data_IF_119907929617
#
_entry.id   IF_119907929617
#
_cell.length_a   1.000
_cell.length_b   1.000
_cell.length_c   1.000
_cell.angle_alpha   90.00
_cell.angle_beta   90.00
_cell.angle_gamma   90.00
#
_symmetry.space_group_name_H-M   'P 1'
#
loop_
_entity.id
_entity.type
_entity.pdbx_description
1 polymer ?
#
# COMPACT_ATOMS: atom_id res chain seq x y z
N UNK A 1 -45.81 0.04 64.56
CA UNK A 1 -44.12 -0.42 63.48
C UNK A 1 -44.45 -0.32 61.94
N UNK A 2 -43.83 0.79 61.85
CA UNK A 2 -43.29 1.44 60.15
C UNK A 2 -42.28 0.78 59.75
N UNK A 3 -42.24 0.01 59.35
CA UNK A 3 -40.67 -0.66 58.54
C UNK A 3 -40.86 0.17 56.98
N UNK A 4 -40.06 0.75 56.88
CA UNK A 4 -39.19 1.66 55.75
C UNK A 4 -38.54 0.70 54.59
N UNK A 5 -38.69 0.43 53.85
CA UNK A 5 -37.83 -0.20 52.13
C UNK A 5 -37.45 0.29 51.57
N UNK A 6 -35.77 0.57 51.98
CA UNK A 6 -34.86 1.30 51.31
C UNK A 6 -34.60 0.44 49.66
N UNK A 7 -35.11 0.64 48.90
CA UNK A 7 -34.97 0.34 47.10
C UNK A 7 -33.50 0.74 46.88
N UNK A 8 -32.02 -0.11 46.78
CA UNK A 8 -31.35 0.16 45.96
C UNK A 8 -31.86 0.54 44.61
N UNK A 9 -31.63 1.65 44.55
CA UNK A 9 -31.50 1.83 42.49
C UNK A 9 -30.35 1.82 42.34
N UNK A 10 -30.04 0.88 41.72
CA UNK A 10 -28.48 0.09 41.03
C UNK A 10 -28.34 0.64 39.20
N UNK A 11 -27.55 1.75 39.95
CA UNK A 11 -26.89 2.48 39.03
C UNK A 11 -26.66 1.08 37.24
N UNK A 12 -27.37 1.13 36.23
CA UNK A 12 -26.55 0.29 35.26
C UNK A 12 -25.64 1.39 34.38
N UNK A 13 -24.24 1.53 35.04
CA UNK A 13 -23.45 2.34 34.52
C UNK A 13 -22.84 1.41 33.07
N UNK A 14 -23.66 2.22 31.98
CA UNK A 14 -23.71 2.17 30.58
C UNK A 14 -22.06 2.07 30.33
N UNK A 15 -21.96 0.72 30.01
CA UNK A 15 -20.65 0.45 28.93
C UNK A 15 -20.56 1.52 28.34
N UNK A 16 -19.67 2.59 28.37
CA UNK A 16 -19.09 3.30 26.73
C UNK A 16 -18.23 2.55 26.04
N UNK A 17 -19.09 1.59 24.91
CA UNK A 17 -17.91 1.16 24.45
C UNK A 17 -16.83 1.54 23.98
N UNK A 18 -15.84 1.37 24.20
CA UNK A 18 -14.49 1.83 23.96
C UNK A 18 -14.47 1.54 22.62
N UNK A 19 -14.36 2.64 21.90
CA UNK A 19 -14.73 2.65 20.23
C UNK A 19 -13.40 2.24 19.52
N UNK A 20 -13.40 1.29 18.58
CA UNK A 20 -12.05 0.50 18.04
C UNK A 20 -11.51 1.63 17.50
N UNK A 21 -9.95 1.71 18.42
CA UNK A 21 -8.56 3.31 17.88
C UNK A 21 -8.35 2.26 16.73
N UNK A 22 -8.01 3.32 15.75
CA UNK A 22 -7.50 2.88 14.79
C UNK A 22 -6.49 2.33 14.79
N UNK A 23 -6.36 1.07 14.02
CA UNK A 23 -4.81 -0.03 14.36
C UNK A 23 -4.28 -0.16 13.11
N UNK A 24 -2.36 0.15 13.10
CA UNK A 24 -2.19 -0.04 12.38
C UNK A 24 -0.94 -0.98 12.51
N UNK A 25 -0.20 -1.79 11.19
CA UNK A 25 0.24 -2.59 11.20
C UNK A 25 1.93 -2.11 10.79
N UNK A 26 2.99 -1.86 10.78
CA UNK A 26 4.45 -1.35 9.72
C UNK A 26 4.81 -3.05 9.15
N UNK A 27 4.90 -3.03 8.30
CA UNK A 27 5.71 -4.38 7.64
C UNK A 27 6.62 -3.52 6.72
N UNK A 28 8.12 -3.94 7.44
CA UNK A 28 9.12 -3.70 5.91
C UNK A 28 9.45 -5.07 4.70
N UNK A 29 10.10 -4.44 3.66
CA UNK A 29 10.10 -5.33 2.74
C UNK A 29 11.41 -4.96 2.22
N UNK A 30 12.06 -5.52 2.60
CA UNK A 30 13.91 -4.57 2.00
C UNK A 30 14.25 -5.33 1.08
N UNK A 31 13.73 -5.51 0.10
CA UNK A 31 13.72 -6.36 -1.31
C UNK A 31 13.73 -5.09 -2.46
N UNK A 32 14.86 -5.06 -2.98
CA UNK A 32 14.84 -4.60 -4.39
C UNK A 32 15.62 -5.50 -5.76
N UNK A 33 14.10 -5.95 -6.58
CA UNK A 33 14.38 -7.55 -7.01
C UNK A 33 14.37 -8.51 -5.84
N UNK A 34 15.35 -9.55 -6.15
CA UNK A 34 15.89 -10.43 -5.15
C UNK A 34 16.64 -10.21 -4.07
N UNK A 35 17.02 -8.77 -4.30
CA UNK A 35 18.14 -8.27 -3.66
C UNK A 35 18.24 -7.27 -2.31
N UNK A 36 18.31 -7.95 -0.94
CA UNK A 36 18.06 -6.88 0.38
C UNK A 36 19.80 -6.46 0.65
N UNK A 37 20.29 -5.48 0.11
CA UNK A 37 21.56 -4.96 0.24
C UNK A 37 20.82 -4.12 0.98
N UNK A 38 21.92 -3.02 1.81
CA UNK A 38 21.52 -1.76 2.53
C UNK A 38 21.59 -0.64 1.48
N UNK A 39 22.61 -0.64 0.54
CA UNK A 39 23.11 0.30 -0.43
C UNK A 39 21.54 0.42 -1.63
N UNK A 40 20.28 -0.24 -1.58
CA UNK A 40 19.44 -0.33 -2.18
C UNK A 40 18.07 -0.75 -1.68
N UNK A 41 18.49 -1.37 -0.48
CA UNK A 41 16.81 -1.55 0.45
C UNK A 41 16.93 -0.79 1.45
N UNK A 42 17.44 0.30 1.89
CA UNK A 42 17.50 0.70 3.15
C UNK A 42 16.18 1.98 3.32
N UNK A 43 15.65 2.00 2.43
CA UNK A 43 14.30 2.65 2.30
C UNK A 43 13.17 2.18 3.51
N UNK A 44 12.91 1.42 3.91
CA UNK A 44 12.09 0.61 4.82
C UNK A 44 12.64 1.01 6.57
N UNK A 45 14.13 0.97 6.00
CA UNK A 45 14.90 1.10 7.16
C UNK A 45 14.78 2.77 8.22
N UNK A 46 15.12 3.61 7.20
CA UNK A 46 15.68 4.67 7.16
C UNK A 46 13.95 5.35 7.65
N UNK A 47 12.83 4.93 7.22
CA UNK A 47 11.42 5.36 7.66
C UNK A 47 11.77 5.06 9.08
N UNK A 48 11.61 3.57 9.25
CA UNK A 48 10.98 3.50 10.90
C UNK A 48 12.32 4.17 12.40
N UNK A 49 13.76 4.10 11.36
CA UNK A 49 14.83 4.99 12.54
C UNK A 49 14.33 5.95 12.58
N UNK A 50 13.33 6.95 11.66
CA UNK A 50 13.03 8.40 11.58
C UNK A 50 11.67 8.83 12.53
N UNK A 51 11.44 7.32 13.28
CA UNK A 51 10.39 7.51 14.17
C UNK A 51 9.07 7.47 13.76
N UNK A 52 8.63 6.72 12.84
CA UNK A 52 7.24 7.18 12.00
C UNK A 52 6.55 6.28 13.08
N UNK A 53 6.94 5.23 13.50
CA UNK A 53 6.11 4.47 14.50
C UNK A 53 5.33 5.09 15.44
N UNK A 54 6.51 6.07 16.46
CA UNK A 54 5.39 7.14 17.23
C UNK A 54 4.99 8.41 16.69
N UNK A 55 4.81 8.91 15.61
CA UNK A 55 4.10 9.50 14.67
C UNK A 55 2.66 9.02 14.86
N UNK A 56 2.85 8.33 14.04
CA UNK A 56 1.18 7.23 14.46
C UNK A 56 0.39 7.03 15.69
N UNK A 57 1.27 6.44 16.59
CA UNK A 57 0.82 6.86 17.99
C UNK A 57 0.31 7.88 18.80
N UNK A 58 1.13 9.21 18.26
CA UNK A 58 0.93 10.29 18.76
C UNK A 58 -0.60 11.01 17.83
N UNK A 59 -1.16 10.43 17.20
CA UNK A 59 -2.36 10.31 16.29
C UNK A 59 -3.77 9.48 17.06
N UNK A 60 -3.02 8.80 18.24
CA UNK A 60 -4.45 7.97 18.74
C UNK A 60 -4.35 6.76 18.29
N UNK A 61 -3.46 6.13 17.34
CA UNK A 61 -3.30 4.84 16.92
C UNK A 61 -3.19 3.69 17.58
N UNK A 62 -3.49 2.44 17.47
CA UNK A 62 -2.73 1.37 18.59
C UNK A 62 -1.87 0.56 17.03
N UNK A 63 -0.33 0.78 17.83
CA UNK A 63 0.19 -0.20 16.65
C UNK A 63 0.89 -1.70 17.62
N UNK A 64 2.07 -2.23 16.66
CA UNK A 64 2.25 -3.34 17.09
C UNK A 64 3.70 -3.08 16.69
N UNK A 65 5.21 -4.38 17.22
CA UNK A 65 6.63 -3.97 16.77
C UNK A 65 6.02 -4.58 15.20
N UNK A 66 7.10 -3.71 14.70
CA UNK A 66 7.25 -3.73 13.18
C UNK A 66 7.79 -5.13 12.69
N UNK A 67 6.94 -5.73 11.61
CA UNK A 67 7.55 -6.78 11.39
C UNK A 67 8.30 -6.85 9.99
N UNK A 68 9.21 -7.76 9.77
CA UNK A 68 10.02 -7.76 8.94
C UNK A 68 10.28 -8.62 8.13
N UNK A 69 9.96 -8.74 6.61
CA UNK A 69 10.66 -9.86 5.49
C UNK A 69 11.72 -10.29 5.44
N UNK A 70 12.31 -11.51 5.81
CA UNK A 70 13.13 -11.97 4.99
C UNK A 70 13.85 -13.25 5.19
N UNK A 71 13.82 -13.50 3.79
CA UNK A 71 14.16 -14.57 3.14
C UNK A 71 15.30 -15.97 4.48
N UNK A 72 14.51 -17.33 4.74
CA UNK A 72 15.48 -18.24 5.17
C UNK A 72 16.62 -18.22 4.58
N UNK A 73 17.88 -19.17 5.23
CA UNK A 73 18.96 -19.48 4.86
C UNK A 73 19.05 -20.17 3.44
N UNK A 74 17.65 -20.74 3.69
CA UNK A 74 17.71 -22.16 2.46
C UNK A 74 16.62 -21.07 1.20
N UNK A 75 15.94 -20.21 1.66
CA UNK A 75 14.94 -19.69 0.44
C UNK A 75 16.29 -18.97 -0.34
N UNK A 76 17.23 -18.05 0.46
CA UNK A 76 18.51 -17.17 -0.18
C UNK A 76 19.20 -18.71 -1.23
N UNK A 77 19.13 -19.83 -0.76
CA UNK A 77 20.06 -20.41 -1.82
C UNK A 77 18.97 -20.78 -3.28
N UNK A 78 17.81 -20.34 -3.11
CA UNK A 78 16.62 -20.77 -3.97
C UNK A 78 17.52 -20.36 -5.78
N UNK A 79 17.16 -21.54 -6.38
CA UNK A 79 18.29 -20.87 -7.90
C UNK A 79 16.75 -20.24 -8.40
N UNK A 80 17.73 -18.87 -9.05
CA UNK A 80 16.53 -17.60 -9.63
C UNK A 80 16.60 -16.84 -8.89
N UNK A 81 16.98 -15.45 -9.44
CA UNK A 81 16.40 -14.16 -9.13
C UNK A 81 15.01 -14.19 -8.64
N UNK A 82 14.74 -14.30 -9.88
CA UNK A 82 13.03 -14.03 -9.58
C UNK A 82 12.10 -15.56 -8.52
N UNK A 83 12.79 -16.43 -8.96
CA UNK A 83 12.33 -16.96 -7.69
C UNK A 83 12.50 -16.85 -6.36
N UNK A 84 13.08 -16.08 -5.78
CA UNK A 84 13.60 -15.58 -4.57
C UNK A 84 12.68 -14.52 -4.61
N UNK A 85 12.84 -13.56 -5.34
CA UNK A 85 11.72 -12.73 -5.07
C UNK A 85 10.62 -12.71 -4.80
N UNK A 86 10.13 -13.99 -5.29
CA UNK A 86 8.48 -14.69 -5.30
C UNK A 86 8.78 -15.34 -3.85
N UNK A 87 9.81 -15.98 -2.82
CA UNK A 87 9.36 -16.36 -1.67
C UNK A 87 9.65 -15.16 -0.69
N UNK A 88 9.99 -13.88 -0.78
CA UNK A 88 9.99 -12.89 0.03
C UNK A 88 8.84 -12.38 -0.37
N UNK A 89 8.12 -12.46 -1.82
CA UNK A 89 6.28 -11.72 -1.96
C UNK A 89 5.93 -12.52 -1.07
N UNK A 90 5.75 -13.55 -0.91
CA UNK A 90 5.06 -14.98 -0.38
C UNK A 90 5.04 -14.89 1.09
N UNK A 91 6.38 -13.97 1.80
CA UNK A 91 6.43 -14.39 3.08
C UNK A 91 5.73 -12.55 3.34
N UNK A 92 6.02 -11.42 2.61
CA UNK A 92 5.03 -10.39 2.86
C UNK A 92 3.77 -10.64 2.53
N UNK A 93 2.87 -11.90 1.77
CA UNK A 93 1.77 -11.80 2.19
C UNK A 93 1.05 -12.74 3.23
N UNK A 94 2.26 -13.77 3.71
CA UNK A 94 1.33 -14.35 5.19
C UNK A 94 1.50 -13.35 6.30
N UNK A 95 2.46 -12.31 6.09
CA UNK A 95 2.64 -10.86 7.06
C UNK A 95 1.07 -10.15 6.87
N UNK A 96 1.04 -9.95 5.71
CA UNK A 96 -0.12 -9.05 5.46
C UNK A 96 -1.38 -9.62 5.39
N UNK A 97 -1.63 -10.81 5.28
CA UNK A 97 -3.39 -11.21 4.97
C UNK A 97 -3.12 -11.80 6.84
N UNK A 98 -2.17 -12.09 8.00
CA UNK A 98 -2.02 -11.78 9.10
C UNK A 98 -2.51 -10.62 9.90
N UNK A 99 -1.93 -9.60 9.73
CA UNK A 99 -2.37 -8.47 9.98
C UNK A 99 -3.60 -8.06 9.75
N UNK A 100 -4.19 -8.32 8.14
CA UNK A 100 -5.52 -7.72 7.77
C UNK A 100 -6.58 -8.50 8.67
N UNK A 101 -6.38 -9.89 9.00
CA UNK A 101 -7.47 -10.63 9.66
C UNK A 101 -7.47 -11.00 11.11
N UNK A 102 -6.21 -9.66 11.88
CA UNK A 102 -6.01 -9.27 13.23
C UNK A 102 -6.81 -8.00 13.28
N UNK A 103 -7.38 -7.16 12.27
CA UNK A 103 -8.05 -5.98 12.05
C UNK A 103 -7.29 -4.57 12.30
N UNK A 104 -5.89 -4.86 11.74
CA UNK A 104 -4.89 -4.20 11.60
C UNK A 104 -5.09 -3.80 10.05
N UNK A 105 -4.60 -2.16 10.09
CA UNK A 105 -4.03 -1.37 8.39
C UNK A 105 -2.81 -2.07 8.47
N UNK A 106 -2.36 -2.95 7.55
CA UNK A 106 -1.23 -3.32 6.91
C UNK A 106 -0.62 -1.98 6.19
N UNK A 107 0.34 -1.72 6.58
CA UNK A 107 1.14 -0.70 5.80
C UNK A 107 2.58 -1.08 5.43
N UNK A 108 3.02 -0.88 3.98
CA UNK A 108 4.32 -1.61 3.22
C UNK A 108 4.87 -0.22 3.64
N UNK A 109 6.60 -0.96 4.10
CA UNK A 109 7.42 0.08 3.84
C UNK A 109 8.07 -0.77 2.54
N UNK A 110 8.14 -0.51 1.44
CA UNK A 110 8.82 -1.71 0.33
C UNK A 110 9.86 -0.86 -0.45
N UNK A 111 11.24 -1.31 -0.28
CA UNK A 111 11.87 -0.99 -0.81
C UNK A 111 11.99 -0.65 -2.74
N UNK A 112 10.83 -1.19 -3.19
CA UNK A 112 10.67 -1.11 -4.37
C UNK A 112 9.45 -1.41 -5.15
N UNK A 113 8.76 -1.21 -5.72
CA UNK A 113 7.38 -1.51 -6.62
C UNK A 113 7.44 -3.18 -7.06
N UNK A 114 8.81 -3.55 -7.22
CA UNK A 114 8.45 -5.15 -6.82
C UNK A 114 7.97 -5.85 -5.96
N UNK A 115 7.40 -5.36 -4.78
CA UNK A 115 6.71 -6.10 -3.45
C UNK A 115 5.10 -5.62 -4.06
N UNK A 116 4.80 -5.39 -5.02
CA UNK A 116 3.32 -5.07 -5.24
C UNK A 116 2.89 -6.37 -5.18
N UNK A 117 3.45 -7.63 -5.46
CA UNK A 117 2.61 -8.97 -5.68
C UNK A 117 2.23 -9.85 -4.25
N UNK A 118 3.28 -9.24 -3.46
CA UNK A 118 3.21 -9.67 -2.14
C UNK A 118 2.19 -8.84 -1.39
N UNK A 119 2.10 -7.55 -1.41
CA UNK A 119 0.96 -6.58 -0.79
C UNK A 119 -0.32 -7.61 -1.18
N UNK A 120 -1.01 -7.57 -2.75
CA UNK A 120 -2.03 -7.85 -3.32
C UNK A 120 -2.37 -9.44 -3.14
N UNK A 121 -1.37 -10.33 -2.70
CA UNK A 121 -1.38 -11.37 -2.47
C UNK A 121 -2.23 -11.95 -0.96
N UNK A 122 -1.22 -11.19 -0.02
CA UNK A 122 -1.93 -11.33 1.90
C UNK A 122 -3.33 -10.77 1.25
N UNK A 123 -3.65 -9.42 0.55
CA UNK A 123 -4.94 -9.03 0.84
C UNK A 123 -5.99 -10.37 0.45
N UNK A 124 -5.71 -10.74 -0.81
CA UNK A 124 -6.42 -11.80 -1.32
C UNK A 124 -6.62 -12.94 -0.45
N UNK A 125 -5.92 -13.39 0.46
CA UNK A 125 -5.92 -14.83 1.57
C UNK A 125 -6.22 -13.79 2.25
N UNK A 126 -6.91 -12.95 2.99
CA UNK A 126 -7.13 -11.98 4.28
C UNK A 126 -8.44 -12.40 4.65
N UNK A 127 -9.16 -12.88 3.66
CA UNK A 127 -10.39 -13.06 4.32
C UNK A 127 -10.77 -14.20 4.81
N UNK A 128 -11.84 -14.47 5.01
CA UNK A 128 -12.59 -16.27 6.61
C UNK A 128 -12.78 -17.19 4.81
N UNK A 129 -12.66 -18.77 5.50
CA UNK A 129 -12.82 -19.26 4.70
C UNK A 129 -11.92 -20.12 3.41
N UNK A 130 -10.99 -19.54 3.14
CA UNK A 130 -9.60 -19.78 2.25
C UNK A 130 -10.49 -19.44 0.92
N UNK A 131 -11.67 -18.61 0.41
CA UNK A 131 -11.58 -18.18 -0.93
C UNK A 131 -11.09 -17.16 -1.06
N UNK A 132 -9.96 -16.70 -2.26
CA UNK A 132 -9.70 -15.52 -2.39
C UNK A 132 -10.61 -14.51 -2.57
N UNK A 133 -10.17 -13.42 -2.05
CA UNK A 133 -10.88 -12.04 -2.10
C UNK A 133 -10.56 -11.49 -3.60
N UNK A 134 -11.53 -11.00 -3.83
CA UNK A 134 -11.60 -9.53 -5.32
C UNK A 134 -10.81 -8.61 -4.58
N UNK A 135 -9.52 -8.30 -5.18
CA UNK A 135 -8.80 -7.23 -4.73
C UNK A 135 -8.75 -6.51 -5.49
N UNK A 136 -8.83 -4.94 -5.41
CA UNK A 136 -9.02 -3.50 -6.58
C UNK A 136 -7.26 -2.78 -5.82
N UNK A 137 -7.02 -2.34 -6.79
CA UNK A 137 -5.57 -1.60 -7.21
C UNK A 137 -5.88 -0.61 -6.93
N UNK A 138 -5.10 0.26 -6.40
CA UNK A 138 -5.28 2.07 -7.17
C UNK A 138 -3.28 1.87 -7.10
N UNK A 139 -2.76 2.12 -8.21
CA UNK A 139 -1.28 2.07 -8.27
C UNK A 139 -0.52 3.90 -8.79
N UNK A 140 -0.20 4.74 -7.69
CA UNK A 140 0.01 5.68 -7.74
C UNK A 140 1.70 5.84 -8.15
N UNK A 141 2.04 6.88 -9.45
CA UNK A 141 3.42 6.56 -9.62
C UNK A 141 3.27 7.55 -10.65
N UNK A 142 4.78 7.90 -11.11
CA UNK A 142 5.44 8.59 -12.72
C UNK A 142 5.19 7.98 -13.47
N UNK A 143 5.03 6.39 -13.09
CA UNK A 143 5.33 5.20 -14.51
C UNK A 143 4.15 4.00 -14.43
N UNK A 144 3.68 3.73 -15.36
CA UNK A 144 2.55 2.83 -15.39
C UNK A 144 3.20 1.16 -14.87
N UNK A 145 4.35 0.85 -14.60
CA UNK A 145 4.97 -0.29 -14.34
C UNK A 145 4.02 -1.08 -15.02
N UNK A 146 3.83 -1.02 -15.75
CA UNK A 146 2.72 -2.14 -16.80
C UNK A 146 3.72 -2.63 -18.18
N UNK A 147 5.35 -3.05 -17.94
CA UNK A 147 5.90 -3.44 -18.86
C UNK A 147 5.83 -4.89 -19.10
N UNK A 148 6.01 -5.43 -19.78
CA UNK A 148 6.41 -6.75 -19.33
C UNK A 148 7.76 -7.33 -20.38
N UNK A 149 8.35 -8.48 -20.02
CA UNK A 149 9.88 -8.66 -20.73
C UNK A 149 9.92 -8.70 -21.99
N UNK A 150 8.47 -8.49 -22.68
CA UNK A 150 8.22 -8.46 -24.30
C UNK A 150 8.57 -6.76 -24.08
N UNK A 151 7.76 -5.92 -23.42
CA UNK A 151 8.04 -4.68 -24.18
C UNK A 151 8.83 -3.32 -23.71
N UNK A 152 9.47 -4.40 -22.47
CA UNK A 152 9.99 -2.98 -21.92
C UNK A 152 11.69 -2.62 -22.55
N UNK A 153 12.31 -1.47 -22.45
CA UNK A 153 12.97 -1.04 -22.90
C UNK A 153 14.73 -1.52 -22.37
N UNK A 154 14.52 -1.36 -21.08
CA UNK A 154 15.38 -1.09 -19.49
C UNK A 154 15.63 -2.59 -18.65
N UNK A 155 14.71 -3.67 -19.20
CA UNK A 155 14.87 -4.92 -18.59
C UNK A 155 14.86 -4.73 -17.08
N UNK A 156 14.87 -3.91 -16.53
CA UNK A 156 14.22 -3.25 -15.22
C UNK A 156 12.53 -4.00 -14.41
N UNK A 157 12.96 -5.23 -13.27
CA UNK A 157 11.68 -5.69 -13.22
C UNK A 157 10.97 -4.87 -12.02
N UNK A 158 11.43 -3.53 -11.76
CA UNK A 158 10.38 -2.84 -11.21
C UNK A 158 9.44 -1.80 -11.72
N UNK A 159 9.98 -2.42 -13.18
CA UNK A 159 8.70 -1.32 -14.24
C UNK A 159 7.55 -2.66 -14.67
N UNK A 160 7.50 -3.62 -13.85
CA UNK A 160 6.64 -4.71 -14.77
C UNK A 160 5.37 -5.25 -13.37
N UNK A 161 5.82 -4.68 -12.05
CA UNK A 161 4.93 -4.90 -11.21
C UNK A 161 3.01 -5.04 -11.40
N UNK A 162 2.80 -4.26 -12.18
CA UNK A 162 1.43 -4.14 -12.69
C UNK A 162 0.98 -5.30 -13.85
N UNK A 163 1.48 -5.47 -14.78
CA UNK A 163 1.43 -6.08 -15.56
C UNK A 163 1.47 -7.64 -14.95
N UNK A 164 2.80 -7.94 -14.20
CA UNK A 164 2.79 -9.05 -13.18
C UNK A 164 1.34 -9.57 -12.62
N UNK A 165 0.63 -8.58 -11.93
CA UNK A 165 -0.33 -8.59 -10.50
C UNK A 165 -1.62 -8.88 -11.93
N UNK A 166 -1.68 -8.31 -13.48
CA UNK A 166 -2.66 -8.15 -14.47
C UNK A 166 -2.64 -9.79 -14.84
N UNK A 167 -1.38 -10.50 -15.01
CA UNK A 167 -1.42 -11.98 -15.11
C UNK A 167 -0.69 -11.96 -16.59
N UNK A 168 -0.34 -10.33 -17.34
CA UNK A 168 0.42 -10.59 -18.34
C UNK A 168 1.73 -10.89 -18.85
N UNK A 169 2.72 -11.45 -17.07
CA UNK A 169 4.09 -11.53 -17.75
C UNK A 169 4.51 -12.52 -16.54
N UNK A 170 5.56 -13.22 -16.48
CA UNK A 170 6.09 -14.04 -15.57
C UNK A 170 4.98 -14.86 -14.48
N UNK A 171 4.74 -15.28 -14.99
CA UNK A 171 3.48 -15.99 -14.25
C UNK A 171 4.40 -17.14 -13.41
N UNK A 172 5.27 -17.90 -12.86
CA UNK A 172 5.53 -18.66 -12.49
C UNK A 172 5.70 -17.79 -10.76
N UNK A 173 6.30 -16.33 -11.23
CA UNK A 173 6.78 -15.38 -10.14
C UNK A 173 5.38 -15.20 -9.39
N UNK A 174 4.36 -14.35 -10.25
CA UNK A 174 2.71 -14.28 -9.52
C UNK A 174 2.61 -15.58 -9.11
N UNK A 175 2.41 -16.96 -9.35
CA UNK A 175 2.08 -17.62 -8.51
C UNK A 175 2.80 -18.52 -7.22
N UNK A 176 4.45 -18.48 -7.58
CA UNK A 176 5.18 -18.63 -6.37
C UNK A 176 4.98 -17.49 -5.17
N UNK A 177 4.51 -16.35 -5.17
CA UNK A 177 4.17 -15.16 -4.54
C UNK A 177 2.47 -15.41 -3.82
N UNK A 178 1.84 -16.35 -4.34
CA UNK A 178 0.28 -16.65 -3.79
C UNK A 178 -0.65 -15.46 -4.31
N UNK A 179 0.00 -15.14 -5.55
CA UNK A 179 -0.76 -14.45 -5.66
C UNK A 179 -1.69 -14.76 -7.16
N UNK A 180 -2.79 -15.49 -6.72
CA UNK A 180 -3.92 -16.39 -7.37
C UNK A 180 -5.13 -16.29 -7.41
N UNK A 181 -6.28 -16.09 -7.99
CA UNK A 181 -5.75 -15.32 -9.60
C UNK A 181 -5.29 -14.09 -9.35
N UNK A 182 -4.69 -13.94 -10.48
CA UNK A 182 -4.51 -12.21 -11.01
C UNK A 182 -5.64 -11.44 -11.48
N UNK A 183 -5.11 -9.96 -11.10
CA UNK A 183 -6.22 -9.04 -10.98
C UNK A 183 -6.92 -8.98 -12.24
N UNK A 184 -7.85 -8.61 -12.50
CA UNK A 184 -8.98 -8.32 -14.24
C UNK A 184 -7.97 -6.77 -14.36
N UNK A 185 -8.05 -6.12 -15.85
CA UNK A 185 -7.70 -5.11 -15.65
C UNK A 185 -8.65 -4.04 -15.22
N UNK A 186 -10.24 -4.19 -14.88
CA UNK A 186 -11.16 -3.35 -14.51
C UNK A 186 -11.33 -3.18 -13.17
N UNK A 187 -10.29 -4.19 -12.16
CA UNK A 187 -9.97 -4.13 -11.02
C UNK A 187 -8.74 -3.02 -10.84
N UNK A 188 -7.72 -2.49 -11.49
CA UNK A 188 -6.66 -1.81 -11.54
C UNK A 188 -6.85 -0.30 -12.14
N UNK A 189 -6.66 0.54 -10.84
CA UNK A 189 -6.75 2.04 -11.58
C UNK A 189 -5.50 2.74 -11.46
N UNK A 190 -4.32 2.90 -12.14
CA UNK A 190 -2.77 4.02 -12.77
C UNK A 190 -3.61 5.47 -12.52
N UNK A 191 -2.65 6.05 -10.92
CA UNK A 191 -2.85 7.17 -10.72
C UNK A 191 -1.68 8.24 -11.65
N UNK A 192 -1.90 9.28 -11.91
CA UNK A 192 -0.21 10.46 -11.64
C UNK A 192 0.39 9.68 -13.23
N UNK A 193 0.69 8.48 -14.05
CA UNK A 193 1.23 8.26 -14.95
C UNK A 193 1.38 9.55 -15.83
N UNK A 194 2.75 9.80 -16.36
CA UNK A 194 3.20 10.36 -16.99
C UNK A 194 4.54 10.20 -18.47
N UNK A 195 5.10 9.15 -18.11
CA UNK A 195 5.98 8.48 -18.48
C UNK A 195 6.04 7.19 -18.43
N UNK A 196 6.23 6.53 -19.95
CA UNK A 196 5.95 4.99 -20.69
C UNK A 196 6.66 4.80 -21.65
N UNK A 197 6.82 3.59 -21.53
CA UNK A 197 7.47 3.04 -23.08
C UNK A 197 6.83 2.61 -24.02
N UNK A 198 6.99 3.06 -25.33
CA UNK A 198 5.67 3.17 -26.18
C UNK A 198 5.14 1.90 -26.50
N UNK A 199 5.97 0.86 -26.29
CA UNK A 199 5.08 -0.35 -26.22
C UNK A 199 4.00 -1.08 -24.88
N UNK A 200 4.64 -0.56 -23.73
CA UNK A 200 3.75 0.14 -22.70
C UNK A 200 2.68 0.86 -22.79
N UNK A 201 2.82 1.88 -23.50
CA UNK A 201 1.37 2.63 -23.14
C UNK A 201 0.62 2.03 -24.62
N UNK A 202 1.00 1.55 -25.53
CA UNK A 202 0.48 0.57 -26.46
C UNK A 202 -0.28 -0.41 -25.69
N UNK A 203 0.10 -1.37 -24.39
CA UNK A 203 -0.82 -1.93 -23.79
C UNK A 203 -1.83 -1.55 -23.04
N UNK A 204 -1.18 -0.35 -22.27
CA UNK A 204 -2.31 0.18 -21.53
C UNK A 204 -3.37 0.58 -21.96
N UNK A 205 -3.21 1.71 -23.26
CA UNK A 205 -4.20 1.71 -24.22
C UNK A 205 -5.40 0.80 -24.57
N UNK A 206 -4.95 -0.64 -24.44
CA UNK A 206 -5.95 -1.89 -25.14
C UNK A 206 -6.54 -2.69 -23.91
N UNK A 207 -6.29 -1.68 -22.71
CA UNK A 207 -6.39 -2.79 -21.04
C UNK A 207 -7.67 -2.16 -20.66
N UNK A 208 -8.06 -2.61 -19.43
CA UNK A 208 -9.46 -2.11 -19.15
C UNK A 208 -8.99 -1.24 -17.80
N UNK A 209 -7.60 -1.15 -17.37
CA UNK A 209 -7.15 -0.08 -16.45
C UNK A 209 -7.14 1.26 -16.56
N UNK A 210 -8.37 1.46 -15.33
CA UNK A 210 -9.21 3.33 -15.45
C UNK A 210 -7.27 3.84 -15.01
N UNK A 211 -7.42 5.16 -15.07
CA UNK A 211 -6.72 6.19 -14.99
C UNK A 211 -6.89 7.52 -14.25
N UNK A 212 -6.32 7.67 -13.25
CA UNK A 212 -6.38 9.31 -12.49
C UNK A 212 -5.36 10.11 -13.40
N UNK A 213 -5.62 11.29 -13.50
CA UNK A 213 -4.52 12.17 -13.92
C UNK A 213 -4.04 13.05 -12.33
N UNK A 214 -3.39 13.51 -12.68
CA UNK A 214 -2.16 14.40 -11.33
C UNK A 214 -3.35 15.41 -10.99
N UNK A 215 -3.80 15.81 -11.84
CA UNK A 215 -4.92 16.99 -11.48
C UNK A 215 -6.18 16.26 -10.69
N UNK A 216 -6.52 15.23 -10.70
CA UNK A 216 -7.86 14.46 -9.88
C UNK A 216 -6.78 14.15 -8.91
N UNK A 217 -6.08 13.94 -8.56
CA UNK A 217 -5.64 13.55 -7.13
C UNK A 217 -5.14 15.01 -6.37
N UNK A 218 -4.23 15.99 -7.04
CA UNK A 218 -4.37 17.28 -6.49
C UNK A 218 -5.56 17.70 -6.13
N UNK A 219 -6.39 17.67 -6.43
CA UNK A 219 -8.31 17.98 -5.97
C UNK A 219 -9.43 17.03 -5.51
N UNK A 220 -8.36 15.97 -5.43
CA UNK A 220 -9.21 14.96 -5.17
C UNK A 220 -10.72 14.80 -5.88
N UNK A 221 -10.52 14.79 -6.98
CA UNK A 221 -11.48 14.86 -7.76
C UNK A 221 -12.63 14.12 -7.60
N UNK A 222 -14.09 14.89 -8.62
CA UNK A 222 -15.54 13.45 -8.33
C UNK A 222 -14.76 12.27 -9.39
N UNK A 223 -13.34 12.45 -10.36
CA UNK A 223 -13.09 11.25 -11.08
C UNK A 223 -13.08 10.59 -10.05
N UNK A 224 -11.28 10.71 -9.04
CA UNK A 224 -11.15 9.71 -7.83
C UNK A 224 -12.16 9.02 -7.27
N UNK A 225 -13.09 10.18 -6.80
CA UNK A 225 -14.35 9.59 -5.77
C UNK A 225 -15.14 8.72 -7.10
N UNK A 226 -15.44 8.55 -8.04
CA UNK A 226 -15.74 7.25 -9.11
C UNK A 226 -15.16 6.40 -8.94
N UNK A 227 -13.94 6.44 -9.23
CA UNK A 227 -13.26 5.36 -9.02
C UNK A 227 -12.92 4.29 -7.93
N UNK A 228 -13.01 5.28 -7.11
CA UNK A 228 -13.19 4.64 -5.45
C UNK A 228 -14.33 3.57 -5.00
N UNK A 229 -15.67 4.55 -5.82
CA UNK A 229 -16.70 3.38 -5.62
C UNK A 229 -16.71 2.38 -6.81
N UNK A 230 -16.28 2.62 -7.54
CA UNK A 230 -16.28 1.83 -8.61
C UNK A 230 -15.47 0.68 -8.09
N UNK A 231 -14.68 0.71 -7.58
CA UNK A 231 -14.15 -0.39 -7.34
C UNK A 231 -14.32 -0.94 -5.91
N UNK A 232 -14.79 -0.01 -4.83
CA UNK A 232 -15.55 -0.58 -3.49
C UNK A 232 -17.15 -1.26 -3.97
N UNK A 233 -17.32 -0.97 -5.20
CA UNK A 233 -18.34 -2.17 -5.29
C UNK A 233 -18.15 -3.14 -6.36
N UNK A 234 -16.85 -3.30 -6.93
CA UNK A 234 -16.48 -4.59 -7.83
C UNK A 234 -15.53 -5.72 -7.00
N UNK A 235 -15.17 -5.31 -5.48
CA UNK A 235 -13.96 -5.91 -5.19
C UNK A 235 -14.38 -6.30 -3.72
N UNK A 236 -13.73 -6.87 -3.52
CA UNK A 236 -13.74 -7.18 -1.60
C UNK A 236 -13.34 -6.33 -0.96
N UNK A 237 -12.10 -5.87 -1.20
CA UNK A 237 -11.22 -5.26 -0.96
C UNK A 237 -10.09 -4.30 -1.84
N UNK A 238 -9.45 -2.87 -1.32
CA UNK A 238 -8.54 -2.54 -2.36
C UNK A 238 -6.94 -2.16 -1.57
N UNK A 239 -6.01 -2.35 -2.09
CA UNK A 239 -5.28 -1.89 -2.37
C UNK A 239 -4.47 -0.41 -2.79
N UNK A 240 -3.79 0.51 -1.91
CA UNK A 240 -3.28 1.41 -2.38
C UNK A 240 -1.73 1.26 -2.57
N UNK A 241 -1.11 1.88 -3.62
CA UNK A 241 0.43 1.18 -3.48
C UNK A 241 0.87 3.03 -4.18
N UNK A 242 2.03 3.50 -3.64
CA UNK A 242 2.74 4.83 -3.79
C UNK A 242 4.16 4.07 -4.36
N UNK A 243 4.32 4.82 -5.65
CA UNK A 243 5.97 4.75 -5.65
C UNK A 243 6.08 6.20 -5.28
N UNK A 244 7.13 6.48 -4.31
CA UNK A 244 7.81 7.94 -4.30
C UNK A 244 8.20 8.82 -5.15
N UNK A 245 8.39 8.37 -6.48
CA UNK A 245 8.85 9.30 -7.54
C UNK A 245 7.31 10.15 -8.36
N UNK A 246 6.94 9.51 -7.86
CA UNK A 246 5.03 10.04 -8.07
C UNK A 246 5.28 11.61 -7.87
N UNK A 247 6.09 12.10 -6.85
CA UNK A 247 5.93 13.28 -5.90
C UNK A 247 6.53 14.38 -7.06
N UNK A 248 6.40 15.38 -6.83
CA UNK A 248 7.14 16.70 -6.87
C UNK A 248 8.54 16.10 -6.62
N UNK A 249 9.77 16.27 -7.64
CA UNK A 249 11.17 16.20 -7.88
C UNK A 249 11.94 17.16 -6.32
N UNK A 250 11.27 18.38 -6.48
CA UNK A 250 11.70 18.94 -5.11
C UNK A 250 11.27 18.11 -4.23
N UNK A 251 10.48 17.29 -3.32
CA UNK A 251 10.33 16.35 -2.37
C UNK A 251 10.88 15.17 -2.33
N UNK A 252 11.56 14.64 -3.53
CA UNK A 252 12.24 13.65 -3.40
C UNK A 252 13.79 13.44 -4.32
N UNK A 253 14.75 14.71 -4.02
CA UNK A 253 14.84 15.36 -4.82
C UNK A 253 16.94 13.78 -5.30
N UNK A 254 16.84 13.27 -4.31
CA UNK A 254 17.64 11.80 -4.78
C UNK A 254 16.80 10.71 -5.11
N UNK A 255 16.37 10.95 -5.89
CA UNK A 255 15.14 9.50 -6.28
C UNK A 255 15.67 10.04 -7.61
N UNK A 256 15.97 8.73 -8.32
CA UNK A 256 16.54 8.58 -9.97
C UNK A 256 15.85 8.30 -11.05
N UNK A 257 14.60 8.18 -10.70
CA UNK A 257 13.40 8.10 -12.12
C UNK A 257 12.38 9.55 -11.54
N UNK A 258 12.78 10.30 -10.97
CA UNK A 258 11.79 11.52 -10.82
C UNK A 258 11.59 11.88 -12.05
N UNK A 259 9.92 12.71 -12.46
CA UNK A 259 9.11 12.77 -13.47
C UNK A 259 8.49 14.12 -12.89
N UNK A 260 9.21 15.11 -14.12
CA UNK A 260 8.30 16.63 -13.43
C UNK A 260 6.65 16.37 -13.55
N UNK A 261 6.03 17.59 -12.66
CA UNK A 261 4.83 17.78 -12.64
C UNK A 261 4.15 16.72 -11.52
N UNK A 262 4.47 16.13 -11.01
CA UNK A 262 4.24 15.44 -9.64
C UNK A 262 3.26 15.94 -8.28
N UNK A 263 2.67 15.57 -7.96
CA UNK A 263 1.53 16.45 -7.06
C UNK A 263 2.86 16.23 -5.72
N UNK A 264 2.27 17.60 -4.86
CA UNK A 264 2.79 17.87 -3.81
C UNK A 264 2.74 16.25 -2.71
N UNK A 265 3.22 15.96 -2.02
CA UNK A 265 3.25 15.17 -0.98
C UNK A 265 2.16 15.66 0.05
N UNK A 266 1.75 16.82 0.37
CA UNK A 266 0.29 17.43 0.52
C UNK A 266 -0.92 17.34 -0.09
N UNK A 267 -0.85 17.73 -1.11
CA UNK A 267 -1.71 16.88 -2.42
C UNK A 267 -2.31 15.10 -2.02
N UNK A 268 -1.28 14.98 -2.19
CA UNK A 268 -0.88 12.98 -1.94
C UNK A 268 -1.84 12.55 -1.28
N UNK A 269 -1.45 13.21 0.37
CA UNK A 269 -1.86 13.19 1.48
C UNK A 269 -3.31 13.22 1.59
N UNK A 270 -3.45 14.34 1.52
CA UNK A 270 -5.20 15.00 1.08
C UNK A 270 -5.77 14.11 0.19
N UNK A 271 -5.63 13.66 -0.60
CA UNK A 271 -6.25 12.38 -1.96
C UNK A 271 -5.94 10.91 -0.80
N UNK A 272 -5.08 10.53 -0.35
CA UNK A 272 -5.11 9.39 0.38
C UNK A 272 -5.77 9.64 1.60
N UNK A 273 -6.04 10.45 2.72
CA UNK A 273 -7.38 10.51 3.28
C UNK A 273 -8.34 10.04 3.00
N UNK A 274 -9.35 10.92 1.54
CA UNK A 274 -10.20 10.27 0.82
C UNK A 274 -10.70 8.82 0.35
N UNK A 275 -9.49 8.31 -0.21
CA UNK A 275 -9.35 7.14 -0.74
C UNK A 275 -9.94 6.71 0.72
N UNK A 276 -9.14 6.70 1.78
CA UNK A 276 -8.98 5.33 3.16
C UNK A 276 -10.37 5.86 4.18
N UNK A 277 -11.06 6.56 3.82
CA UNK A 277 -12.26 6.69 4.30
C UNK A 277 -13.45 5.82 3.67
N UNK A 278 -12.95 5.39 2.30
CA UNK A 278 -14.01 4.05 1.71
C UNK A 278 -13.24 2.61 2.65
N UNK A 279 -14.24 2.11 3.43
CA UNK A 279 -14.31 0.85 4.20
C UNK A 279 -13.12 -0.50 3.63
N UNK A 280 -13.59 -0.01 2.11
CA UNK A 280 -12.90 -1.06 1.41
C UNK A 280 -10.96 -1.24 1.54
N UNK A 281 -10.97 0.23 1.57
CA UNK A 281 -9.56 0.57 1.25
C UNK A 281 -8.55 0.13 2.63
N UNK A 282 -7.85 -1.42 2.07
CA UNK A 282 -7.55 -1.93 3.53
C UNK A 282 -6.20 -2.32 3.86
N UNK A 283 -5.39 -1.73 3.09
CA UNK A 283 -3.95 -1.66 3.08
C UNK A 283 -3.26 -0.44 2.16
N UNK A 284 -2.12 -0.17 3.02
CA UNK A 284 -0.80 1.56 1.72
C UNK A 284 0.16 0.64 1.55
N UNK A 285 0.99 0.57 0.40
CA UNK A 285 2.42 0.39 0.36
C UNK A 285 2.79 2.20 0.09
N UNK A 286 4.04 1.47 0.59
CA UNK A 286 5.17 3.29 0.29
C UNK A 286 6.21 2.61 -0.33
N UNK A 287 6.80 2.82 -1.42
CA UNK A 287 7.63 2.14 -2.52
C UNK A 287 8.61 2.98 -2.65
N UNK A 288 9.99 2.55 -3.29
CA UNK A 288 11.31 3.16 -3.63
C UNK A 288 11.92 4.85 -3.10
N UNK A 289 11.60 4.95 -1.72
CA UNK A 289 12.24 5.57 -1.11
C UNK A 289 13.58 6.37 -1.21
N UNK A 290 13.78 7.91 -0.97
CA UNK A 290 15.21 8.01 -1.27
C UNK A 290 15.36 8.02 0.35
N UNK A 291 17.39 7.30 0.63
CA UNK A 291 17.58 7.51 1.81
C UNK A 291 19.22 7.49 1.81
N UNK A 292 19.84 7.52 3.31
CA UNK A 292 21.01 8.34 3.28
C UNK A 292 21.71 9.65 2.49
N UNK A 293 22.53 9.43 1.53
CA UNK A 293 23.20 10.37 1.19
C UNK A 293 22.31 11.11 0.13
N UNK A 294 21.09 10.22 -0.36
CA UNK A 294 19.92 10.46 -1.20
C UNK A 294 19.40 11.93 -0.86
N UNK A 295 18.51 11.49 0.59
CA UNK A 295 17.82 12.20 1.64
C UNK A 295 18.45 12.90 2.49
N UNK A 296 19.54 13.47 2.31
CA UNK A 296 20.95 14.25 3.50
C UNK A 296 19.62 15.16 4.20
N UNK A 297 18.13 16.14 3.40
CA UNK A 297 17.66 16.95 4.67
C UNK A 297 16.17 16.27 5.35
N UNK A 298 16.30 15.03 4.70
CA UNK A 298 15.01 14.34 5.54
C UNK A 298 13.71 15.08 4.97
N UNK A 299 13.72 15.82 3.44
CA UNK A 299 12.87 15.77 2.75
C UNK A 299 11.82 14.97 2.17
N UNK A 300 12.70 13.93 1.45
CA UNK A 300 11.90 12.47 1.36
C UNK A 300 11.14 12.05 2.20
N UNK A 301 12.31 11.51 3.32
CA UNK A 301 11.57 10.81 4.69
C UNK A 301 9.86 12.01 5.12
N UNK A 302 9.95 13.12 4.84
CA UNK A 302 8.85 13.94 5.39
C UNK A 302 7.91 13.70 4.99
N UNK A 303 8.26 13.66 3.16
CA UNK A 303 7.17 13.21 2.34
C UNK A 303 6.55 12.22 2.10
N UNK A 304 7.16 10.85 2.71
CA UNK A 304 6.59 9.64 2.98
C UNK A 304 5.67 9.43 4.41
N UNK A 305 5.99 10.41 5.17
CA UNK A 305 5.28 10.66 6.80
C UNK A 305 4.00 11.35 6.32
N UNK A 306 4.00 11.94 5.34
CA UNK A 306 3.02 13.05 4.87
C UNK A 306 2.00 11.92 4.24
N UNK A 307 2.77 10.72 3.47
CA UNK A 307 1.35 10.14 2.43
C UNK A 307 0.61 9.18 3.48
N UNK A 308 1.84 8.74 4.54
CA UNK A 308 1.54 7.51 5.57
C UNK A 308 0.37 7.81 6.57
N UNK A 309 0.74 8.95 7.08
CA UNK A 309 -0.48 9.51 8.07
C UNK A 309 -1.63 10.65 7.44
N UNK A 310 -1.58 10.73 6.42
CA UNK A 310 -2.77 10.81 6.01
C UNK A 310 -3.99 9.67 4.82
N UNK A 311 -3.35 8.23 5.05
CA UNK A 311 -4.29 7.21 4.90
C UNK A 311 -4.53 6.85 6.33
N UNK A 312 -3.82 7.12 7.38
CA UNK A 312 -4.38 7.09 8.97
C UNK A 312 -5.54 7.52 9.20
N UNK A 313 -5.14 9.25 8.87
CA UNK A 313 -6.20 10.19 9.05
C UNK A 313 -7.25 9.67 8.04
N UNK A 314 -7.40 9.28 7.39
CA UNK A 314 -8.61 8.52 6.51
C UNK A 314 -9.56 7.73 6.97
N UNK A 315 -8.39 6.67 7.77
CA UNK A 315 -9.28 5.48 8.27
C UNK A 315 -9.86 5.96 9.81
N UNK A 316 -8.86 7.17 9.93
CA UNK A 316 -9.71 7.38 11.77
C UNK A 316 -11.30 8.01 11.31
N UNK A 317 -11.15 8.82 10.23
CA UNK A 317 -12.44 9.65 9.76
C UNK A 317 -13.54 8.54 9.44
N UNK A 318 -13.20 7.42 9.20
CA UNK A 318 -13.88 6.94 8.72
C UNK A 318 -15.04 5.71 9.44
N UNK A 319 -13.96 5.58 10.83
CA UNK A 319 -14.27 5.14 11.96
C UNK A 319 -14.96 6.46 12.48
N UNK A 320 -14.93 7.34 12.78
CA UNK A 320 -15.72 8.52 13.37
C UNK A 320 -17.19 8.64 12.97
N UNK A 321 -17.49 8.58 11.53
CA UNK A 321 -18.40 8.38 10.40
C UNK A 321 -19.41 7.55 10.77
N UNK A 322 -19.05 5.94 11.28
CA UNK A 322 -19.17 4.59 11.45
C UNK A 322 -20.14 4.77 12.75
N UNK A 323 -20.12 5.78 13.59
CA UNK A 323 -20.27 5.97 14.82
C UNK A 323 -21.76 7.50 14.97
N UNK A 324 -21.30 7.81 14.30
CA UNK A 324 -22.90 8.80 14.05
C UNK A 324 -23.95 8.55 13.20
N UNK A 325 -23.82 6.75 13.02
CA UNK A 325 -24.73 6.21 12.15
C UNK A 325 -25.34 5.30 13.55
#
# INVERSE_FOLDING_TARGET
MKTWMWALIAGVAGSQGAFAQARVALIKMPYVGERNVPELSGGPDYLEQGGLQKLIEERSCQTKPISNVALTTDEEKAYGAWDRLALANGDLAKIVAAERRGGYLPVGLLANCSSLAGMLSGLQHSGPGGRPLRVGLVFIDAHADFNTPETTLSGMLGGMPVAIAAGMGLTRMRLRAGLDPALPGRHIVEACVRDTDPLEQDLLDRSEIQQLSVEDIRHSSENLHRQMQRLSENTDVIYIHVDMDVLDPREVPGHPLTVAGGPSSADLAAALTEMFKYEKAAALGVASMPFGDRDKTGVSRQAAYNLILGAVKGVQQRGEAAKRK
#
